data_IF_399001794943
#
_entry.id   IF_399001794943
#
_cell.length_a   1.000
_cell.length_b   1.000
_cell.length_c   1.000
_cell.angle_alpha   90.00
_cell.angle_beta   90.00
_cell.angle_gamma   90.00
#
_symmetry.space_group_name_H-M   'P 1'
#
loop_
_entity.id
_entity.type
_entity.pdbx_description
1 polymer ?
#
# COMPACT_ATOMS: atom_id res chain seq x y z
N UNK A 1 13.67 -15.14 19.75
CA UNK A 1 14.27 -14.22 18.75
C UNK A 1 12.94 -13.55 17.99
N UNK A 2 12.56 -14.65 17.06
CA UNK A 2 11.27 -14.38 15.88
C UNK A 2 10.67 -13.64 16.20
N UNK A 3 10.12 -13.86 17.78
CA UNK A 3 8.24 -13.14 18.62
C UNK A 3 9.13 -11.31 18.63
N UNK A 4 10.02 -11.05 19.10
CA UNK A 4 10.71 -10.09 19.43
C UNK A 4 10.93 -8.85 17.64
N UNK A 5 10.99 -9.43 16.73
CA UNK A 5 11.26 -8.83 15.69
C UNK A 5 9.78 -7.79 15.63
N UNK A 6 8.48 -8.35 16.12
CA UNK A 6 7.46 -7.59 15.69
C UNK A 6 7.60 -6.23 17.12
N UNK A 7 8.37 -6.63 17.97
CA UNK A 7 8.22 -5.46 19.45
C UNK A 7 8.98 -3.88 18.55
N UNK A 8 9.62 -4.41 17.66
CA UNK A 8 10.44 -2.79 16.91
C UNK A 8 9.39 -2.26 16.31
N UNK A 9 8.65 -2.69 15.82
CA UNK A 9 7.51 -1.78 15.17
C UNK A 9 6.00 -1.80 15.69
N UNK A 10 5.97 -2.74 16.51
CA UNK A 10 4.31 -2.72 17.25
C UNK A 10 4.32 -2.72 18.64
N UNK A 11 6.02 -0.98 19.00
CA UNK A 11 6.08 -1.18 20.05
C UNK A 11 4.92 -0.29 21.00
N UNK A 12 4.35 0.48 20.45
CA UNK A 12 2.87 0.97 20.74
C UNK A 12 1.73 0.27 21.21
N UNK A 13 1.89 -1.21 20.88
CA UNK A 13 0.78 -2.54 21.29
C UNK A 13 1.42 -3.44 21.80
N UNK A 14 2.63 -3.42 22.61
CA UNK A 14 2.88 -4.86 23.10
C UNK A 14 3.73 -4.21 24.43
N UNK A 15 3.26 -5.42 25.40
CA UNK A 15 4.27 -5.32 26.62
C UNK A 15 5.39 -5.02 26.83
N UNK A 16 6.23 -3.95 27.20
CA UNK A 16 7.59 -3.54 27.31
C UNK A 16 8.22 -3.72 25.56
N UNK A 17 7.52 -2.76 24.82
CA UNK A 17 7.19 -2.49 23.18
C UNK A 17 8.35 -1.82 23.27
N UNK A 18 8.19 -0.74 24.14
CA UNK A 18 9.40 0.61 23.89
C UNK A 18 10.35 0.71 24.54
N UNK A 19 10.88 -0.42 25.15
CA UNK A 19 12.64 -1.05 25.36
C UNK A 19 13.01 -1.63 24.26
N UNK A 20 12.26 -1.90 22.86
CA UNK A 20 13.43 -1.82 21.89
C UNK A 20 12.60 -1.28 20.78
N UNK A 21 12.00 -0.28 20.93
CA UNK A 21 11.53 0.66 19.78
C UNK A 21 12.70 1.00 18.93
N UNK A 22 12.16 0.38 17.48
CA UNK A 22 13.63 0.56 16.21
C UNK A 22 14.87 0.10 16.88
N UNK A 23 14.70 -1.06 17.72
CA UNK A 23 16.37 -1.63 17.75
C UNK A 23 16.37 -2.82 17.36
N UNK A 24 16.35 -3.03 16.00
CA UNK A 24 16.63 -4.60 15.14
C UNK A 24 18.00 -4.43 15.23
N UNK A 25 18.76 -3.95 15.47
CA UNK A 25 20.53 -3.95 15.70
C UNK A 25 20.13 -5.14 17.31
N UNK A 26 20.00 -4.64 18.07
CA UNK A 26 19.87 -5.00 19.23
C UNK A 26 19.32 -6.55 19.20
N UNK A 27 18.30 -6.79 18.48
CA UNK A 27 17.55 -8.23 18.08
C UNK A 27 18.70 -9.29 17.08
N UNK A 28 19.41 -8.37 16.43
CA UNK A 28 20.15 -8.95 15.49
C UNK A 28 21.43 -9.51 16.20
N UNK A 29 21.73 -8.43 16.97
CA UNK A 29 23.17 -9.33 17.61
C UNK A 29 22.57 -10.06 18.62
N UNK A 30 22.06 -10.20 19.45
CA UNK A 30 20.86 -11.18 20.14
C UNK A 30 20.69 -12.73 19.41
N UNK A 31 20.83 -12.49 18.07
CA UNK A 31 20.29 -13.92 17.32
C UNK A 31 21.33 -14.09 17.17
N UNK A 32 22.31 -13.46 16.65
CA UNK A 32 23.59 -14.01 15.91
C UNK A 32 24.27 -14.48 17.22
N UNK A 33 24.31 -13.92 18.39
CA UNK A 33 25.21 -14.19 19.50
C UNK A 33 24.73 -15.84 19.64
N UNK A 34 23.52 -16.16 20.11
CA UNK A 34 22.66 -17.61 20.36
C UNK A 34 22.83 -18.53 19.58
N UNK A 35 22.87 -18.05 17.99
CA UNK A 35 23.47 -19.05 16.57
C UNK A 35 25.21 -19.13 17.27
N UNK A 36 25.64 -18.50 17.56
CA UNK A 36 27.35 -18.66 17.42
C UNK A 36 27.65 -19.48 18.08
N UNK A 37 26.87 -19.33 20.20
CA UNK A 37 26.71 -19.63 20.78
C UNK A 37 26.66 -21.85 20.57
N UNK A 38 25.05 -21.86 20.05
CA UNK A 38 24.55 -23.49 19.09
C UNK A 38 26.10 -23.66 18.43
N UNK A 39 26.48 -23.20 17.60
CA UNK A 39 27.59 -23.47 16.48
C UNK A 39 28.92 -24.27 17.24
N UNK A 40 29.00 -23.38 18.10
CA UNK A 40 30.10 -23.50 19.37
C UNK A 40 29.99 -24.97 20.21
N UNK A 41 28.81 -24.75 20.71
CA UNK A 41 28.40 -26.03 21.88
C UNK A 41 28.51 -27.49 20.56
N UNK A 42 27.84 -27.09 19.37
CA UNK A 42 27.42 -28.45 18.38
C UNK A 42 29.24 -28.59 18.13
N UNK A 43 30.10 -27.40 18.07
CA UNK A 43 31.32 -28.01 17.35
C UNK A 43 32.39 -28.79 18.69
N UNK A 44 32.47 -28.52 19.94
CA UNK A 44 32.62 -29.34 21.04
C UNK A 44 31.83 -30.59 21.65
N UNK A 45 30.95 -30.38 21.19
CA UNK A 45 29.97 -32.20 21.42
C UNK A 45 30.25 -32.47 20.75
N UNK A 46 30.47 -32.30 19.25
CA UNK A 46 30.40 -33.14 18.12
C UNK A 46 31.43 -34.10 18.07
N UNK A 47 31.39 -35.57 18.18
CA UNK A 47 32.70 -36.47 18.13
C UNK A 47 32.58 -36.49 16.08
N UNK A 48 34.18 -36.49 16.28
CA UNK A 48 34.54 -36.70 14.98
C UNK A 48 33.64 -37.80 14.29
N UNK A 49 33.19 -37.43 13.13
CA UNK A 49 32.10 -38.06 12.48
C UNK A 49 33.48 -39.10 11.76
N UNK A 50 33.58 -40.25 12.02
CA UNK A 50 34.84 -41.00 11.17
C UNK A 50 33.83 -41.47 9.72
N UNK A 51 34.61 -40.26 8.98
CA UNK A 51 34.26 -39.86 7.63
C UNK A 51 34.51 -41.30 7.19
N UNK A 52 33.88 -42.41 7.03
CA UNK A 52 34.61 -43.87 6.31
C UNK A 52 33.80 -43.11 4.86
N UNK A 53 34.98 -43.22 3.79
CA UNK A 53 35.09 -42.60 2.93
C UNK A 53 34.00 -43.71 1.62
N UNK A 54 33.17 -44.32 2.29
CA UNK A 54 32.34 -45.17 1.21
C UNK A 54 32.17 -44.45 0.11
N UNK A 55 33.65 -45.25 -0.65
CA UNK A 55 32.96 -44.70 -2.42
C UNK A 55 31.72 -46.12 -3.02
N UNK A 56 30.88 -46.20 -3.19
CA UNK A 56 30.09 -47.08 -3.82
C UNK A 56 30.88 -47.67 -4.92
N UNK A 57 30.95 -48.87 -5.33
CA UNK A 57 31.28 -49.68 -6.39
C UNK A 57 30.83 -48.94 -7.83
N UNK A 58 31.41 -48.90 -8.69
CA UNK A 58 30.59 -48.10 -10.10
C UNK A 58 29.90 -48.79 -10.33
N UNK A 59 28.54 -47.87 -10.45
CA UNK A 59 26.86 -48.75 -10.65
C UNK A 59 26.92 -48.59 -12.52
N UNK A 60 27.10 -49.76 -13.42
CA UNK A 60 26.77 -49.54 -14.74
C UNK A 60 25.46 -48.85 -15.42
N UNK A 61 24.61 -49.00 -14.30
CA UNK A 61 23.30 -48.69 -14.77
C UNK A 61 23.37 -46.76 -14.41
N UNK A 62 24.35 -46.17 -13.82
CA UNK A 62 24.80 -45.15 -12.98
C UNK A 62 24.05 -44.20 -14.38
N UNK A 63 25.07 -44.54 -15.94
CA UNK A 63 25.57 -43.78 -17.06
C UNK A 63 23.51 -43.59 -17.16
N UNK A 64 22.80 -44.52 -17.21
CA UNK A 64 21.90 -44.86 -18.27
C UNK A 64 20.86 -43.57 -16.94
N UNK A 65 20.91 -44.09 -15.45
CA UNK A 65 20.23 -43.52 -14.65
C UNK A 65 20.18 -41.74 -14.58
N UNK A 66 21.93 -41.43 -15.05
CA UNK A 66 22.13 -39.87 -15.45
C UNK A 66 21.39 -39.70 -16.53
N UNK A 67 21.48 -40.52 -17.40
CA UNK A 67 20.84 -39.91 -18.79
C UNK A 67 19.12 -39.60 -18.01
N UNK A 68 18.49 -40.48 -17.63
CA UNK A 68 16.67 -40.30 -17.19
C UNK A 68 16.91 -39.09 -16.30
N UNK A 69 17.81 -38.94 -15.45
CA UNK A 69 17.95 -37.29 -14.73
C UNK A 69 18.28 -36.32 -15.30
N UNK A 70 18.58 -36.29 -16.60
CA UNK A 70 18.97 -35.20 -17.46
C UNK A 70 17.66 -34.88 -17.86
N UNK A 71 17.17 -35.79 -18.70
CA UNK A 71 15.77 -35.39 -19.15
C UNK A 71 14.58 -35.32 -18.13
N UNK A 72 14.20 -35.51 -17.19
CA UNK A 72 13.29 -35.20 -16.37
C UNK A 72 13.97 -33.74 -15.64
N UNK A 73 15.21 -33.14 -15.33
CA UNK A 73 15.41 -32.26 -15.51
C UNK A 73 15.22 -31.20 -16.49
N UNK A 74 15.30 -31.83 -17.89
CA UNK A 74 15.42 -30.30 -18.91
C UNK A 74 13.76 -30.69 -19.24
N UNK A 75 12.70 -31.71 -18.63
CA UNK A 75 11.24 -31.89 -18.79
C UNK A 75 10.52 -30.40 -17.74
N UNK A 76 11.14 -30.60 -16.64
CA UNK A 76 10.94 -30.00 -15.44
C UNK A 76 11.41 -28.41 -16.19
N UNK A 77 12.59 -28.13 -16.61
CA UNK A 77 13.00 -26.89 -17.39
C UNK A 77 12.10 -26.17 -18.11
N UNK A 78 12.16 -26.78 -19.02
CA UNK A 78 11.14 -26.51 -20.20
C UNK A 78 9.76 -25.65 -19.79
N UNK A 79 9.04 -27.20 -18.58
CA UNK A 79 7.87 -26.70 -17.91
C UNK A 79 8.10 -25.23 -16.95
N UNK A 80 8.98 -25.06 -16.09
CA UNK A 80 9.17 -23.67 -15.47
C UNK A 80 9.17 -22.62 -16.53
N UNK A 81 9.92 -22.92 -17.76
CA UNK A 81 9.87 -21.91 -18.80
C UNK A 81 8.80 -21.38 -18.97
N UNK A 82 8.27 -22.83 -19.44
CA UNK A 82 6.57 -22.55 -20.40
C UNK A 82 5.37 -21.83 -19.27
N UNK A 83 5.61 -22.11 -17.65
CA UNK A 83 4.74 -21.72 -17.08
C UNK A 83 5.33 -20.08 -16.27
N UNK A 84 6.78 -19.81 -16.55
CA UNK A 84 7.33 -18.22 -16.29
C UNK A 84 6.63 -17.19 -17.32
N UNK A 85 6.92 -18.20 -19.06
CA UNK A 85 6.03 -16.97 -19.99
C UNK A 85 5.09 -16.91 -20.10
N UNK A 86 3.64 -17.63 -19.49
CA UNK A 86 1.85 -17.89 -19.44
C UNK A 86 2.21 -16.64 -18.29
N UNK A 87 2.74 -16.94 -17.15
CA UNK A 87 2.68 -15.62 -16.30
C UNK A 87 3.75 -14.44 -16.06
N UNK A 88 3.73 -14.35 -17.15
CA UNK A 88 4.80 -13.10 -17.43
C UNK A 88 3.80 -11.96 -17.32
N UNK A 89 3.88 -10.66 -16.10
CA UNK A 89 2.97 -9.76 -16.76
C UNK A 89 2.78 -8.90 -18.02
N UNK A 90 1.33 -8.58 -17.99
CA UNK A 90 1.35 -7.97 -19.29
C UNK A 90 1.57 -6.45 -19.29
N UNK A 91 1.69 -6.31 -18.43
CA UNK A 91 2.43 -4.36 -17.84
C UNK A 91 1.14 -3.47 -18.51
N UNK A 92 0.37 -3.65 -18.97
CA UNK A 92 -1.01 -2.85 -19.46
C UNK A 92 -0.77 -1.49 -18.62
N UNK A 93 -0.45 -0.53 -18.62
CA UNK A 93 -0.69 0.70 -17.78
C UNK A 93 -0.90 1.66 -18.04
N UNK A 94 -2.08 1.45 -18.68
CA UNK A 94 -3.78 2.25 -19.51
C UNK A 94 -4.26 2.38 -18.54
N UNK A 95 -4.54 4.05 -18.61
CA UNK A 95 -5.99 4.45 -17.55
C UNK A 95 -7.24 4.05 -18.10
N UNK A 96 -8.07 4.35 -17.18
CA UNK A 96 -9.71 4.28 -17.71
C UNK A 96 -10.34 5.28 -18.31
N UNK A 97 -9.55 6.04 -18.39
CA UNK A 97 -10.80 7.19 -18.79
C UNK A 97 -9.68 8.29 -19.59
N UNK A 98 -9.01 7.86 -20.61
CA UNK A 98 -7.93 8.85 -21.12
C UNK A 98 -8.39 10.09 -21.71
N UNK A 99 -9.88 9.81 -22.74
CA UNK A 99 -10.52 10.34 -23.37
C UNK A 99 -10.54 11.65 -22.31
N UNK A 100 -10.96 11.66 -21.52
CA UNK A 100 -12.06 13.02 -20.57
C UNK A 100 -10.59 13.34 -19.74
N UNK A 101 -8.84 13.02 -19.76
CA UNK A 101 -7.99 13.08 -19.04
C UNK A 101 -8.23 13.04 -17.43
N UNK A 102 -8.81 11.88 -17.20
CA UNK A 102 -9.55 11.75 -15.94
C UNK A 102 -8.72 10.78 -15.17
N UNK A 103 -8.43 11.19 -13.60
CA UNK A 103 -7.61 10.54 -12.55
C UNK A 103 -8.80 9.88 -11.38
N UNK A 104 -9.05 8.53 -11.93
CA UNK A 104 -9.00 8.15 -10.13
C UNK A 104 -8.05 7.59 -9.62
N UNK A 105 -8.57 8.52 -8.19
CA UNK A 105 -7.40 8.02 -7.51
C UNK A 105 -8.22 7.53 -6.04
N UNK A 106 -7.77 6.70 -5.18
CA UNK A 106 -8.27 6.18 -4.05
C UNK A 106 -7.22 5.79 -2.73
N UNK A 107 -7.77 5.64 -1.68
CA UNK A 107 -7.13 5.25 -0.42
C UNK A 107 -7.71 4.23 -0.11
N UNK A 108 -6.84 3.42 0.83
CA UNK A 108 -7.25 2.55 1.20
C UNK A 108 -6.24 1.57 2.68
N UNK A 109 -6.44 1.47 3.67
CA UNK A 109 -6.13 0.76 4.80
C UNK A 109 -6.05 -0.63 4.58
N UNK A 110 -4.96 -1.76 4.49
CA UNK A 110 -5.39 -3.14 3.37
C UNK A 110 -5.22 -4.15 4.91
N UNK A 111 -5.13 -3.74 5.91
CA UNK A 111 -4.65 -4.69 7.37
C UNK A 111 -4.01 -5.54 6.76
N UNK A 112 -2.84 -5.16 6.37
CA UNK A 112 -1.41 -6.08 5.82
C UNK A 112 -2.07 -7.24 4.57
N UNK A 113 -3.13 -7.07 4.04
CA UNK A 113 -3.99 -7.54 3.02
C UNK A 113 -4.31 -9.33 3.87
N UNK A 114 -5.16 -9.13 5.30
CA UNK A 114 -5.54 -9.93 5.62
C UNK A 114 -7.04 -9.77 6.03
N UNK A 115 -8.07 -10.50 6.02
CA UNK A 115 -9.17 -9.98 6.07
C UNK A 115 -9.65 -10.86 7.23
N UNK A 116 -11.11 -10.40 8.00
CA UNK A 116 -11.71 -10.47 9.23
C UNK A 116 -11.53 -11.62 9.69
N UNK A 117 -11.37 -13.51 8.69
CA UNK A 117 -11.25 -14.42 9.11
C UNK A 117 -9.51 -15.31 8.67
N UNK A 118 -8.75 -13.67 9.21
CA UNK A 118 -7.66 -14.03 8.53
C UNK A 118 -6.95 -14.53 7.77
N UNK A 119 -7.45 -14.57 6.86
CA UNK A 119 -6.94 -14.82 5.12
C UNK A 119 -6.62 -14.34 4.53
N UNK A 120 -5.52 -14.62 3.03
CA UNK A 120 -4.97 -13.51 2.34
C UNK A 120 -5.98 -13.07 1.83
N UNK A 121 -6.04 -11.82 1.23
CA UNK A 121 -7.11 -10.92 0.83
C UNK A 121 -6.98 -10.22 -0.53
N UNK A 122 -5.65 -10.54 -1.06
CA UNK A 122 -5.36 -10.16 -2.23
C UNK A 122 -5.83 -10.14 -3.82
N UNK A 123 -6.31 -11.02 -4.07
CA UNK A 123 -7.56 -11.17 -5.02
C UNK A 123 -8.30 -10.35 -5.11
N UNK A 124 -9.13 -10.53 -3.51
CA UNK A 124 -10.47 -9.58 -3.84
C UNK A 124 -10.21 -8.19 -3.09
N UNK A 125 -9.04 -7.58 -3.18
CA UNK A 125 -8.27 -6.29 -2.98
C UNK A 125 -8.34 -5.89 -4.63
N UNK A 126 -7.79 -6.77 -5.56
CA UNK A 126 -6.72 -6.83 -6.64
C UNK A 126 -8.78 -6.66 -7.98
N UNK A 127 -10.01 -7.61 -7.30
CA UNK A 127 -11.19 -7.17 -8.03
C UNK A 127 -11.75 -5.99 -7.29
N UNK A 128 -11.98 -5.31 -6.53
CA UNK A 128 -12.52 -4.44 -5.90
C UNK A 128 -11.64 -3.02 -6.34
N UNK A 129 -10.45 -3.08 -6.42
CA UNK A 129 -10.08 -1.91 -7.19
C UNK A 129 -9.97 -2.15 -8.66
N UNK A 130 -9.82 -3.29 -9.10
CA UNK A 130 -9.94 -2.83 -10.74
C UNK A 130 -11.49 -2.68 -11.25
N UNK A 131 -12.39 -2.86 -10.51
CA UNK A 131 -13.80 -2.75 -10.66
C UNK A 131 -14.68 -1.32 -10.67
N UNK A 132 -13.35 -0.47 -9.36
CA UNK A 132 -13.32 0.83 -8.86
C UNK A 132 -12.58 1.68 -10.39
N UNK A 133 -11.90 0.99 -10.98
CA UNK A 133 -11.44 1.17 -12.08
C UNK A 133 -10.52 2.42 -11.91
N UNK A 134 -10.04 2.46 -10.51
CA UNK A 134 -8.38 3.34 -9.78
C UNK A 134 -7.34 3.52 -10.90
N UNK A 135 -7.15 4.37 -11.29
CA UNK A 135 -5.86 4.45 -11.68
C UNK A 135 -4.53 4.96 -10.99
N UNK A 136 -5.44 5.84 -9.63
CA UNK A 136 -4.00 5.96 -8.78
C UNK A 136 -4.78 5.22 -7.11
N UNK A 137 -3.61 4.53 -6.72
CA UNK A 137 -3.76 4.18 -5.33
C UNK A 137 -2.93 4.05 -4.10
N UNK A 138 -3.56 4.70 -3.02
CA UNK A 138 -2.53 4.45 -1.77
C UNK A 138 -3.36 3.19 -1.33
N UNK A 139 -2.38 2.15 -0.31
CA UNK A 139 -2.40 1.46 0.30
C UNK A 139 -1.52 1.62 1.09
N UNK A 140 -2.36 1.87 2.73
CA UNK A 140 -1.63 1.41 4.04
C UNK A 140 -1.93 0.64 4.54
N UNK A 141 -0.98 0.03 5.54
CA UNK A 141 -0.75 -0.86 6.49
C UNK A 141 0.15 -1.96 5.33
N UNK A 142 0.89 -1.83 4.65
CA UNK A 142 1.73 -2.33 3.66
C UNK A 142 2.47 -2.95 3.86
N UNK A 143 3.12 -2.92 5.19
CA UNK A 143 4.46 -3.37 5.77
C UNK A 143 4.23 -5.33 5.40
N UNK A 144 4.32 -6.01 4.36
CA UNK A 144 4.28 -7.06 4.54
C UNK A 144 5.44 -7.95 4.36
N UNK A 145 6.27 -7.65 4.73
CA UNK A 145 7.61 -8.42 4.33
C UNK A 145 8.77 -8.83 5.63
N UNK A 146 7.86 -8.55 6.74
CA UNK A 146 8.43 -8.77 7.91
C UNK A 146 8.04 -10.77 8.26
N UNK A 147 8.52 -10.92 9.11
CA UNK A 147 8.76 -12.70 9.46
C UNK A 147 7.06 -12.85 9.97
N UNK A 148 6.45 -11.87 10.48
CA UNK A 148 4.67 -12.18 11.44
C UNK A 148 3.66 -12.32 9.87
N UNK A 149 4.39 -11.65 8.74
CA UNK A 149 3.61 -11.04 7.94
C UNK A 149 3.50 -12.04 6.66
N UNK A 150 4.53 -13.27 6.42
CA UNK A 150 5.12 -14.00 5.96
C UNK A 150 6.02 -13.70 5.34
N UNK A 151 6.94 -12.57 5.06
CA UNK A 151 7.70 -11.76 3.98
C UNK A 151 6.31 -11.76 2.63
N UNK A 152 5.64 -11.15 2.40
CA UNK A 152 5.03 -11.59 1.34
C UNK A 152 4.97 -9.62 0.72
N UNK A 153 4.81 -9.69 -0.50
CA UNK A 153 4.37 -8.75 -0.88
C UNK A 153 3.00 -8.61 -1.60
N UNK A 154 2.44 -8.30 -1.44
CA UNK A 154 0.82 -7.90 -2.07
C UNK A 154 0.81 -6.64 -2.91
N UNK A 155 1.64 -5.79 -2.81
CA UNK A 155 2.24 -4.51 -3.17
C UNK A 155 2.47 -5.17 -4.72
N UNK A 156 3.36 -5.77 -5.24
CA UNK A 156 3.69 -6.26 -6.23
C UNK A 156 2.74 -7.42 -7.05
N UNK A 157 2.28 -8.03 -6.47
CA UNK A 157 0.93 -9.08 -6.64
C UNK A 157 0.14 -8.20 -7.42
N UNK A 158 -0.02 -7.12 -6.79
CA UNK A 158 -1.61 -6.11 -7.45
C UNK A 158 -1.15 -5.17 -8.54
N UNK A 159 0.19 -4.58 -8.38
CA UNK A 159 0.37 -4.12 -9.44
C UNK A 159 0.78 -4.67 -10.38
N UNK A 160 1.06 -6.30 -10.69
CA UNK A 160 1.53 -7.05 -12.10
C UNK A 160 -0.32 -7.16 -12.78
N UNK A 161 -0.65 -7.99 -11.46
CA UNK A 161 -2.16 -8.34 -12.06
C UNK A 161 -3.07 -6.69 -12.26
N UNK A 162 -3.17 -5.68 -11.78
CA UNK A 162 -3.45 -4.43 -12.45
C UNK A 162 -3.10 -3.89 -13.14
N UNK A 163 -1.67 -4.03 -13.83
CA UNK A 163 -1.22 -3.06 -14.60
C UNK A 163 -0.42 -2.02 -13.99
N UNK A 164 -0.17 -2.11 -13.19
CA UNK A 164 0.36 -0.28 -12.94
C UNK A 164 1.65 -0.69 -12.17
N UNK A 165 2.44 0.44 -11.81
CA UNK A 165 3.89 1.25 -11.60
C UNK A 165 3.36 0.47 -10.08
N UNK A 166 4.64 0.45 -8.74
CA UNK A 166 4.42 0.48 -7.90
C UNK A 166 5.64 1.17 -7.19
N UNK A 167 4.84 2.07 -5.66
CA UNK A 167 5.89 2.73 -5.25
C UNK A 167 6.10 2.36 -3.94
N UNK A 168 6.49 1.07 -3.50
CA UNK A 168 6.53 0.84 -1.53
C UNK A 168 7.67 1.58 -1.06
N UNK A 169 6.90 2.07 0.30
CA UNK A 169 7.84 3.38 0.80
C UNK A 169 7.39 3.40 2.51
N UNK A 170 8.15 3.93 3.29
CA UNK A 170 9.22 3.65 3.38
C UNK A 170 9.51 1.91 3.64
N UNK A 171 10.68 1.25 3.75
CA UNK A 171 10.13 -0.01 3.36
C UNK A 171 10.60 -0.57 5.64
N UNK A 172 10.15 -1.79 5.12
CA UNK A 172 10.37 -2.80 6.59
C UNK A 172 11.50 -2.38 7.86
N UNK A 173 12.31 -1.84 7.28
CA UNK A 173 14.05 -1.78 7.71
C UNK A 173 14.04 -0.07 8.85
N UNK A 174 12.55 0.51 8.53
CA UNK A 174 12.43 1.84 8.90
C UNK A 174 11.28 1.69 9.97
N UNK A 175 10.59 0.55 10.27
CA UNK A 175 10.11 0.63 11.59
C UNK A 175 8.48 1.41 11.49
N UNK A 176 7.69 1.63 10.26
CA UNK A 176 6.51 1.76 10.14
C UNK A 176 5.60 0.87 9.89
N UNK A 177 4.19 1.29 9.85
CA UNK A 177 3.75 0.14 9.07
C UNK A 177 3.27 -0.10 7.71
N UNK A 178 4.06 0.78 6.80
CA UNK A 178 4.56 0.92 5.61
C UNK A 178 3.02 1.91 4.53
N UNK A 179 3.31 2.51 3.56
CA UNK A 179 2.60 2.62 2.54
C UNK A 179 2.85 2.62 1.15
N UNK A 180 2.48 2.10 0.18
CA UNK A 180 2.46 2.00 -0.95
C UNK A 180 1.59 3.13 -2.04
N UNK A 181 2.03 3.12 -2.92
CA UNK A 181 1.45 3.75 -4.27
C UNK A 181 1.65 3.17 -5.31
N UNK A 182 0.43 2.71 -5.74
CA UNK A 182 0.02 2.05 -6.98
C UNK A 182 -0.04 3.37 -8.14
N UNK A 183 0.28 3.07 -10.04
CA UNK A 183 -0.23 4.19 -10.40
C UNK A 183 -0.32 3.16 -11.92
N UNK A 184 -1.24 3.59 -12.55
CA UNK A 184 -1.34 3.23 -13.87
C UNK A 184 -0.53 4.19 -14.40
N UNK A 185 -0.31 5.49 -14.51
CA UNK A 185 0.61 6.31 -14.91
C UNK A 185 2.00 6.03 -14.30
N UNK A 186 3.00 6.69 -15.02
CA UNK A 186 4.20 6.73 -14.81
C UNK A 186 4.60 7.53 -13.50
N UNK A 187 5.52 6.37 -12.74
CA UNK A 187 6.65 7.09 -11.50
C UNK A 187 7.38 8.26 -11.76
N UNK A 188 7.76 9.20 -11.62
CA UNK A 188 9.13 9.71 -12.50
C UNK A 188 9.95 10.09 -11.52
N UNK A 189 9.04 10.45 -10.28
CA UNK A 189 10.06 10.74 -9.01
C UNK A 189 9.26 10.16 -7.63
N UNK A 190 10.09 9.59 -6.87
CA UNK A 190 9.58 9.33 -5.45
C UNK A 190 10.27 9.22 -4.55
N UNK A 191 9.80 10.64 -3.63
CA UNK A 191 10.70 10.21 -1.90
C UNK A 191 10.13 10.08 -0.97
N UNK A 192 10.50 9.23 -0.26
CA UNK A 192 10.30 8.54 1.06
C UNK A 192 10.63 9.30 2.25
N UNK A 193 9.27 9.81 3.29
CA UNK A 193 9.74 10.58 4.42
C UNK A 193 9.00 9.94 5.60
N UNK A 194 10.18 10.21 6.51
CA UNK A 194 9.77 9.84 7.87
C UNK A 194 9.64 10.59 8.73
N UNK A 195 8.01 10.66 8.97
CA UNK A 195 7.86 12.04 10.07
C UNK A 195 8.08 11.99 11.27
N UNK A 196 8.24 13.51 11.89
CA UNK A 196 8.49 13.34 13.20
C UNK A 196 7.96 12.35 14.43
N UNK A 197 8.83 11.79 14.92
CA UNK A 197 7.80 10.76 16.01
C UNK A 197 8.37 10.83 17.37
N UNK A 198 8.86 11.71 18.48
CA UNK A 198 9.30 11.63 19.48
C UNK A 198 8.99 10.63 20.54
N UNK A 199 7.52 9.92 20.45
CA UNK A 199 7.19 9.10 21.56
C UNK A 199 6.51 7.71 20.87
N UNK A 200 5.54 8.54 19.40
CA UNK A 200 4.67 7.39 18.84
C UNK A 200 4.85 6.78 17.97
N UNK A 201 3.98 5.92 17.44
CA UNK A 201 4.17 5.20 15.78
C UNK A 201 5.24 6.45 15.08
N UNK A 202 6.15 5.69 14.26
CA UNK A 202 6.60 6.05 13.36
C UNK A 202 5.46 6.14 12.07
N UNK A 203 5.28 7.51 11.55
CA UNK A 203 4.76 7.45 10.26
C UNK A 203 5.35 7.45 9.13
N UNK A 204 5.10 7.01 8.12
CA UNK A 204 5.28 7.05 6.69
C UNK A 204 4.92 8.08 5.85
N UNK A 205 5.49 8.61 5.26
CA UNK A 205 4.85 9.41 3.87
C UNK A 205 5.83 9.22 2.46
N UNK A 206 4.88 8.74 1.46
CA UNK A 206 5.47 8.94 0.28
C UNK A 206 5.47 10.30 -0.43
N UNK A 207 6.23 11.02 -0.84
CA UNK A 207 5.80 12.13 -1.98
C UNK A 207 6.57 11.58 -3.44
N UNK A 208 5.41 11.20 -4.14
CA UNK A 208 5.55 11.14 -5.80
C UNK A 208 4.94 12.21 -6.35
N UNK A 209 6.28 11.97 -8.13
CA UNK A 209 5.44 12.77 -9.10
C UNK A 209 5.08 11.72 -10.20
N UNK A 210 3.78 12.02 -10.81
CA UNK A 210 3.49 10.93 -11.54
C UNK A 210 3.45 11.98 -12.92
N UNK A 211 3.58 11.25 -14.63
CA UNK A 211 3.29 11.70 -15.71
C UNK A 211 2.08 11.68 -15.78
N UNK A 212 0.78 12.56 -15.85
CA UNK A 212 -0.38 12.05 -15.44
C UNK A 212 -0.73 13.04 -17.26
N UNK A 213 -1.21 12.43 -18.38
CA UNK A 213 -1.57 13.14 -19.54
C UNK A 213 -0.38 14.05 -20.22
N UNK A 214 0.66 13.97 -19.51
CA UNK A 214 1.89 14.96 -20.29
C UNK A 214 2.10 16.30 -19.29
N UNK A 215 1.71 15.95 -18.27
CA UNK A 215 0.96 16.95 -16.46
C UNK A 215 1.71 16.29 -15.77
N UNK A 216 2.26 16.58 -15.02
CA UNK A 216 3.28 16.57 -13.62
C UNK A 216 2.60 17.03 -12.65
N UNK A 217 1.80 15.71 -11.85
CA UNK A 217 0.91 15.34 -10.55
C UNK A 217 1.48 15.18 -9.59
N UNK A 218 1.52 15.77 -8.48
CA UNK A 218 2.57 15.15 -7.34
C UNK A 218 1.31 14.39 -6.22
N UNK A 219 1.78 13.15 -5.94
CA UNK A 219 0.89 12.20 -5.31
C UNK A 219 1.37 12.47 -3.93
N UNK A 220 0.50 12.14 -2.91
CA UNK A 220 1.17 12.19 -1.41
C UNK A 220 0.40 10.78 -0.61
N UNK A 221 0.90 9.70 -0.45
CA UNK A 221 0.67 8.67 0.59
C UNK A 221 1.30 8.50 1.64
N UNK A 222 -0.03 8.94 2.81
CA UNK A 222 0.38 8.84 4.35
C UNK A 222 -0.57 8.12 4.96
N UNK A 223 0.23 7.71 6.42
CA UNK A 223 -0.47 7.40 7.39
C UNK A 223 0.06 7.92 8.42
N UNK A 224 -1.12 8.61 9.22
CA UNK A 224 -0.41 8.96 10.38
C UNK A 224 -0.36 8.17 11.77
N UNK A 225 0.27 8.57 12.45
CA UNK A 225 0.12 7.97 13.74
C UNK A 225 -0.67 8.16 14.62
N UNK A 226 -0.69 7.14 15.62
CA UNK A 226 -2.06 7.05 16.39
C UNK A 226 -2.50 8.10 16.98
N UNK A 227 -3.89 8.20 17.61
CA UNK A 227 -5.07 9.01 18.27
C UNK A 227 -4.21 9.75 19.41
N UNK A 228 -3.89 8.50 20.32
CA UNK A 228 -3.29 8.70 21.75
C UNK A 228 -1.85 9.28 21.81
N UNK A 229 -1.30 9.74 20.44
CA UNK A 229 0.26 10.38 20.53
C UNK A 229 0.01 12.12 19.84
N UNK A 230 -0.81 12.71 20.91
CA UNK A 230 -1.08 13.98 20.25
C UNK A 230 0.05 14.94 19.67
N UNK A 231 1.31 14.89 20.14
CA UNK A 231 2.59 15.88 19.70
C UNK A 231 2.82 15.43 18.61
N UNK A 232 3.04 13.81 18.25
CA UNK A 232 3.46 13.00 17.32
C UNK A 232 2.68 13.17 16.06
N UNK A 233 1.05 13.83 16.08
CA UNK A 233 0.34 14.19 14.91
C UNK A 233 0.31 15.52 14.69
N UNK A 234 0.12 16.17 15.86
CA UNK A 234 1.24 17.53 15.64
C UNK A 234 2.02 17.78 14.65
N UNK A 235 3.12 17.11 15.23
CA UNK A 235 4.55 17.39 14.39
C UNK A 235 4.47 16.88 13.08
N UNK A 236 3.60 15.36 12.68
CA UNK A 236 3.64 14.59 11.53
C UNK A 236 2.90 15.77 10.63
N UNK A 237 1.68 16.37 11.14
CA UNK A 237 0.61 17.01 10.76
C UNK A 237 1.51 18.12 9.96
N UNK A 238 2.07 18.74 10.46
CA UNK A 238 2.87 20.08 10.09
C UNK A 238 3.99 19.90 9.45
N UNK A 239 3.98 18.88 9.34
CA UNK A 239 5.58 18.24 8.60
C UNK A 239 5.10 18.38 6.84
N UNK A 240 4.12 16.94 6.70
CA UNK A 240 3.51 16.76 5.29
C UNK A 240 2.43 17.98 5.30
N UNK A 241 1.86 19.10 6.05
CA UNK A 241 1.08 20.06 5.46
C UNK A 241 2.31 21.21 4.76
N UNK A 242 3.99 21.18 5.37
CA UNK A 242 4.83 22.15 4.47
C UNK A 242 5.13 21.11 3.46
N UNK A 243 5.12 20.03 3.30
CA UNK A 243 5.74 19.34 2.05
C UNK A 243 4.40 19.65 0.92
N UNK A 244 3.14 19.27 1.09
CA UNK A 244 2.35 19.57 0.13
C UNK A 244 2.22 21.26 -0.12
N UNK A 245 2.33 22.01 0.54
CA UNK A 245 2.53 23.31 0.14
C UNK A 245 3.69 23.75 -0.58
N UNK A 246 4.90 23.77 -0.13
CA UNK A 246 5.64 23.61 -0.77
C UNK A 246 5.76 23.01 -2.30
N UNK A 247 5.27 21.95 -2.59
CA UNK A 247 4.97 21.82 -4.26
C UNK A 247 3.92 23.00 -4.91
N UNK A 248 4.44 23.44 -6.18
CA UNK A 248 3.91 24.32 -7.06
C UNK A 248 2.62 23.30 -7.98
N UNK A 249 2.76 22.17 -7.88
CA UNK A 249 2.31 21.39 -9.25
C UNK A 249 1.02 20.96 -8.55
N UNK A 250 0.06 20.43 -9.40
CA UNK A 250 -1.51 19.88 -9.14
C UNK A 250 -1.05 18.96 -8.15
N UNK A 251 -2.05 18.60 -7.13
CA UNK A 251 -1.14 17.45 -6.35
C UNK A 251 -2.87 17.10 -5.37
N UNK A 252 -2.64 15.22 -4.95
CA UNK A 252 -3.02 14.58 -4.34
C UNK A 252 -2.46 14.16 -3.10
N UNK A 253 -3.70 14.26 -2.17
CA UNK A 253 -2.86 13.35 -0.76
C UNK A 253 -4.18 12.55 -0.79
N UNK A 254 -3.69 11.48 -0.04
CA UNK A 254 -4.44 9.70 0.20
C UNK A 254 -3.69 9.45 1.18
N UNK A 255 -4.57 9.57 2.69
CA UNK A 255 -3.75 9.41 3.48
C UNK A 255 -5.34 9.01 4.67
N UNK A 256 -4.50 8.36 5.88
CA UNK A 256 -4.76 8.09 7.01
C UNK A 256 -4.45 8.73 7.75
N UNK A 257 -5.94 9.99 8.83
CA UNK A 257 -4.96 10.94 9.36
C UNK A 257 -6.16 11.16 10.47
N UNK A 258 -6.98 10.10 11.09
CA UNK A 258 -7.59 10.03 12.21
C UNK A 258 -7.91 11.04 13.28
N UNK A 259 -8.78 12.14 12.09
CA UNK A 259 -9.30 13.43 12.93
C UNK A 259 -11.27 13.14 12.00
N UNK A 260 -11.94 14.15 12.73
CA UNK A 260 -13.06 14.64 12.55
C UNK A 260 -12.86 15.94 11.54
N UNK A 261 -13.40 16.22 9.92
CA UNK A 261 -13.79 16.72 9.56
C UNK A 261 -14.08 18.50 10.36
N UNK A 262 -13.27 19.29 9.95
CA UNK A 262 -13.23 20.50 10.63
C UNK A 262 -12.91 20.94 11.91
N UNK A 263 -12.45 19.86 12.60
CA UNK A 263 -11.57 19.93 13.79
C UNK A 263 -10.43 19.92 14.21
N UNK A 264 -9.37 20.18 14.79
CA UNK A 264 -8.03 20.20 15.36
C UNK A 264 -7.42 20.11 14.12
N UNK A 265 -6.54 18.90 13.41
CA UNK A 265 -4.99 19.02 12.47
C UNK A 265 -6.44 18.95 11.58
N UNK A 266 -6.91 19.30 11.20
CA UNK A 266 -7.83 19.31 9.84
C UNK A 266 -7.84 20.48 9.58
N UNK A 267 -7.75 21.64 10.05
CA UNK A 267 -7.60 22.46 9.76
C UNK A 267 -6.52 23.11 9.25
N UNK A 268 -5.22 22.47 9.66
CA UNK A 268 -3.95 22.27 9.41
C UNK A 268 -4.05 21.82 7.64
N UNK A 269 -4.28 20.29 7.86
CA UNK A 269 -4.46 19.76 6.63
C UNK A 269 -5.13 20.67 5.40
N UNK A 270 -6.04 21.15 6.13
CA UNK A 270 -7.20 21.88 4.63
C UNK A 270 -6.80 23.22 5.07
N UNK A 271 -5.74 23.72 4.43
CA UNK A 271 -5.16 25.46 4.97
C UNK A 271 -4.78 26.14 3.81
N UNK A 272 -4.65 27.38 3.91
CA UNK A 272 -3.92 28.08 2.88
C UNK A 272 -2.28 27.40 2.59
N UNK A 273 -1.58 26.98 3.87
CA UNK A 273 -0.29 26.73 4.29
C UNK A 273 0.10 25.31 3.36
N UNK A 274 -0.79 24.33 3.05
CA UNK A 274 -0.90 23.41 2.11
C UNK A 274 -1.36 23.45 0.76
N UNK A 275 -2.83 24.68 0.71
CA UNK A 275 -2.85 24.68 -0.87
C UNK A 275 -4.10 23.71 -0.72
N UNK A 276 -4.40 23.01 -0.02
CA UNK A 276 -5.47 21.55 -0.16
C UNK A 276 -6.69 21.75 0.27
N UNK A 277 -7.55 20.98 -0.20
CA UNK A 277 -9.07 21.33 -0.04
C UNK A 277 -9.09 19.59 -0.11
N UNK A 278 -10.20 20.02 0.47
CA UNK A 278 -11.05 18.43 0.74
C UNK A 278 -11.70 17.81 -0.27
N UNK A 279 -11.59 16.56 -0.73
CA UNK A 279 -12.40 15.98 -1.15
C UNK A 279 -14.30 16.09 -1.45
N UNK A 280 -14.73 15.96 -0.03
CA UNK A 280 -16.02 16.61 0.33
C UNK A 280 -16.33 17.39 1.46
N UNK A 281 -16.02 18.70 2.15
CA UNK A 281 -16.28 19.13 3.56
C UNK A 281 -17.74 19.02 4.12
N UNK A 282 -18.42 18.60 3.31
CA UNK A 282 -19.86 17.99 3.88
C UNK A 282 -20.21 16.60 4.56
N UNK A 283 -19.09 15.42 4.09
CA UNK A 283 -18.91 14.56 4.66
C UNK A 283 -18.82 14.34 5.70
N UNK A 284 -19.27 14.46 7.18
CA UNK A 284 -19.36 14.91 8.23
C UNK A 284 -18.72 13.35 8.62
N UNK A 285 -19.29 12.03 8.65
CA UNK A 285 -19.17 10.77 9.09
C UNK A 285 -17.87 10.21 8.44
N UNK A 286 -16.02 10.98 8.32
CA UNK A 286 -15.27 10.60 7.67
C UNK A 286 -14.26 10.49 9.27
N UNK A 287 -13.77 9.62 9.64
CA UNK A 287 -12.55 10.10 10.60
C UNK A 287 -10.89 9.07 9.97
N UNK A 288 -10.92 7.98 9.63
CA UNK A 288 -9.66 7.28 8.95
C UNK A 288 -8.91 7.58 8.06
N UNK A 289 -9.57 7.86 6.62
CA UNK A 289 -9.38 7.45 5.79
C UNK A 289 -9.59 9.84 4.77
N UNK A 290 -8.95 9.90 4.34
CA UNK A 290 -8.98 11.40 3.51
C UNK A 290 -8.70 11.39 2.02
N UNK A 291 -9.18 12.14 1.08
CA UNK A 291 -8.37 12.38 0.17
C UNK A 291 -8.70 13.87 -0.51
N UNK A 292 -7.39 14.92 -0.50
CA UNK A 292 -7.31 15.85 -0.50
C UNK A 292 -6.68 16.35 -2.13
N UNK A 293 -7.13 17.25 -2.11
CA UNK A 293 -6.08 17.83 -3.76
C UNK A 293 -6.45 19.28 -4.08
N UNK A 294 -5.75 19.61 -5.29
CA UNK A 294 -5.12 21.14 -5.17
C UNK A 294 -4.72 21.23 -6.70
N UNK A 295 -5.11 21.70 -7.49
CA UNK A 295 -5.21 22.34 -8.88
C UNK A 295 -5.72 21.61 -9.68
N UNK A 296 -6.45 20.84 -9.59
CA UNK A 296 -7.39 20.04 -10.40
C UNK A 296 -8.88 19.48 -10.35
N UNK A 297 -9.59 19.79 -11.64
CA UNK A 297 -11.32 19.43 -11.40
C UNK A 297 -12.05 18.45 -10.81
N UNK A 298 -12.01 18.15 -9.89
CA UNK A 298 -12.87 17.39 -8.66
C UNK A 298 -14.41 16.92 -9.30
N UNK A 299 -14.67 16.08 -9.99
CA UNK A 299 -15.67 15.65 -10.70
C UNK A 299 -16.46 14.70 -10.23
N UNK A 300 -15.91 13.81 -8.98
CA UNK A 300 -16.62 13.17 -7.93
C UNK A 300 -16.19 13.00 -7.13
N UNK A 301 -16.97 12.14 -5.61
CA UNK A 301 -16.10 11.15 -4.72
C UNK A 301 -17.41 10.30 -4.50
N UNK A 302 -16.62 9.06 -3.94
CA UNK A 302 -17.40 7.99 -3.46
C UNK A 302 -16.82 7.29 -2.36
N UNK A 303 -17.67 6.49 -1.35
CA UNK A 303 -16.90 5.54 -0.52
C UNK A 303 -17.76 3.86 -1.14
N UNK A 304 -17.13 2.93 -0.66
CA UNK A 304 -17.30 1.62 -1.38
C UNK A 304 -16.74 0.81 -0.25
N UNK A 305 -17.97 -0.26 0.09
CA UNK A 305 -17.98 -0.90 1.52
C UNK A 305 -16.41 -2.31 1.00
N UNK A 306 -15.93 -2.27 2.56
CA UNK A 306 -14.97 -3.11 2.90
C UNK A 306 -15.78 -4.97 2.19
N UNK A 307 -16.66 -4.51 2.80
CA UNK A 307 -17.02 -6.06 2.47
C UNK A 307 -16.51 -6.56 3.99
N UNK A 308 -15.87 -7.77 3.95
CA UNK A 308 -14.91 -7.95 4.79
C UNK A 308 -13.58 -8.40 4.92
N UNK A 309 -13.14 -7.65 3.97
CA UNK A 309 -11.65 -7.58 3.25
C UNK A 309 -10.80 -6.91 4.54
N UNK A 310 -11.36 -5.54 5.01
CA UNK A 310 -10.93 -4.89 6.44
C UNK A 310 -12.05 -4.04 7.40
N UNK A 311 -11.38 -3.11 7.85
CA UNK A 311 -12.43 -2.85 8.77
C UNK A 311 -12.32 -0.92 8.32
N UNK A 312 -11.64 -0.47 7.06
CA UNK A 312 -11.85 0.77 6.83
C UNK A 312 -12.29 0.53 5.12
N UNK A 313 -13.88 1.39 4.80
CA UNK A 313 -14.41 1.13 3.36
C UNK A 313 -12.85 2.10 2.56
N UNK A 314 -13.22 1.30 1.24
CA UNK A 314 -12.54 2.20 -0.23
C UNK A 314 -13.06 3.98 -0.20
N UNK A 315 -12.46 4.56 -0.14
CA UNK A 315 -12.54 5.97 -0.61
C UNK A 315 -11.64 6.33 -1.93
N UNK A 316 -12.54 6.75 -2.67
CA UNK A 316 -12.18 7.25 -4.57
C UNK A 316 -12.79 8.06 -4.77
N UNK A 317 -11.73 9.61 -5.29
CA UNK A 317 -11.90 10.83 -5.90
C UNK A 317 -11.90 10.62 -7.39
N UNK A 318 -12.51 11.80 -7.92
CA UNK A 318 -12.62 11.78 -9.68
C UNK A 318 -11.59 12.74 -10.32
N UNK A 319 -10.98 12.93 -11.10
CA UNK A 319 -10.29 14.44 -11.01
C UNK A 319 -10.19 14.44 -12.90
N UNK A 320 -10.11 15.85 -13.04
CA UNK A 320 -9.49 15.65 -14.29
C UNK A 320 -8.61 17.16 -14.38
N UNK A 321 -7.23 16.59 -15.39
CA UNK A 321 -6.07 17.42 -15.33
C UNK A 321 -6.18 18.52 -16.23
N UNK A 322 -5.75 19.32 -16.16
CA UNK A 322 -5.34 20.32 -16.67
C UNK A 322 -6.75 21.46 -16.70
N UNK A 323 -7.84 21.04 -15.90
CA UNK A 323 -9.07 21.98 -15.73
C UNK A 323 -8.68 22.68 -14.70
N UNK A 324 -9.39 23.94 -14.10
CA UNK A 324 -9.06 24.48 -12.94
C UNK A 324 -9.97 23.54 -12.00
N UNK A 325 -9.79 24.39 -10.81
CA UNK A 325 -10.75 23.63 -9.44
C UNK A 325 -12.15 24.17 -9.68
N UNK A 326 -12.82 23.57 -9.36
CA UNK A 326 -14.03 23.34 -9.58
C UNK A 326 -14.66 23.68 -7.94
N UNK A 327 -16.45 23.67 -8.11
CA UNK A 327 -16.99 24.55 -6.64
C UNK A 327 -17.38 23.49 -5.81
N UNK A 328 -18.03 23.44 -5.20
CA UNK A 328 -18.39 22.63 -3.86
C UNK A 328 -19.57 22.40 -3.86
N UNK A 329 -20.41 22.67 -5.10
CA UNK A 329 -22.23 22.65 -5.64
C UNK A 329 -21.89 21.16 -5.87
N UNK A 330 -22.97 20.22 -5.29
CA UNK A 330 -23.30 18.93 -5.78
C UNK A 330 -24.30 19.12 -7.10
N UNK A 331 -23.63 18.80 -8.17
CA UNK A 331 -24.50 18.35 -9.42
C UNK A 331 -25.19 16.67 -9.57
N UNK A 332 -26.13 16.66 -10.02
CA UNK A 332 -27.22 15.40 -10.56
C UNK A 332 -26.17 14.71 -11.66
N UNK A 333 -26.06 13.58 -11.34
CA UNK A 333 -25.41 12.49 -12.10
C UNK A 333 -25.91 12.81 -13.45
N UNK A 334 -27.17 13.32 -13.87
CA UNK A 334 -27.24 13.47 -15.09
C UNK A 334 -27.00 14.42 -16.18
N UNK A 335 -25.80 15.27 -15.22
CA UNK A 335 -25.28 16.69 -15.96
C UNK A 335 -23.69 16.00 -15.94
N UNK A 336 -23.64 14.70 -15.50
CA UNK A 336 -21.85 14.56 -15.59
C UNK A 336 -21.70 13.62 -16.78
N UNK A 337 -20.83 13.96 -17.53
CA UNK A 337 -20.10 12.98 -18.32
C UNK A 337 -20.11 11.70 -18.31
N UNK A 338 -20.88 10.56 -19.26
CA UNK A 338 -20.54 9.07 -19.04
C UNK A 338 -19.40 8.55 -18.23
N UNK A 339 -18.23 8.92 -18.86
CA UNK A 339 -17.01 8.46 -18.77
C UNK A 339 -16.49 9.34 -17.42
N UNK A 340 -16.93 10.32 -16.66
CA UNK A 340 -16.73 10.42 -15.36
C UNK A 340 -18.03 10.38 -14.29
N UNK A 341 -18.27 9.54 -14.77
CA UNK A 341 -19.05 8.80 -14.13
C UNK A 341 -18.44 7.49 -13.04
N UNK A 342 -19.35 7.03 -11.53
CA UNK A 342 -18.46 6.10 -10.90
C UNK A 342 -19.29 4.65 -12.01
N UNK A 343 -18.38 3.46 -11.55
CA UNK A 343 -18.84 2.14 -11.98
C UNK A 343 -20.32 1.95 -10.88
N UNK A 344 -21.71 1.70 -12.15
CA UNK A 344 -23.06 1.27 -11.50
C UNK A 344 -23.29 0.26 -11.40
N UNK A 345 -21.86 -0.79 -10.95
CA UNK A 345 -21.76 -2.06 -10.74
C UNK A 345 -22.07 -1.71 -8.79
N UNK A 346 -21.50 -1.30 -8.36
CA UNK A 346 -21.74 -1.03 -6.91
C UNK A 346 -23.19 -0.06 -6.23
N UNK A 347 -23.99 -0.10 -7.23
CA UNK A 347 -25.31 0.35 -6.24
C UNK A 347 -26.39 -0.67 -5.82
N UNK A 348 -26.90 -0.30 -5.04
CA UNK A 348 -28.00 -1.17 -4.39
C UNK A 348 -27.32 -2.95 -3.53
N UNK A 349 -27.37 -3.50 -3.84
CA UNK A 349 -26.59 -4.34 -3.46
C UNK A 349 -25.21 -4.72 -3.59
N UNK A 350 -24.94 -4.49 -4.95
CA UNK A 350 -23.53 -3.95 -5.11
C UNK A 350 -22.98 -5.30 -5.69
N UNK A 351 -21.61 -5.54 -5.52
CA UNK A 351 -21.17 -6.91 -5.72
C UNK A 351 -20.23 -7.94 -5.24
N UNK A 352 -19.88 -8.93 -4.80
CA UNK A 352 -19.72 -9.42 -3.75
C UNK A 352 -19.45 -8.61 -1.86
N UNK A 353 -20.40 -8.40 -1.60
CA UNK A 353 -20.89 -7.66 -0.59
C UNK A 353 -20.52 -6.07 -0.84
N UNK A 354 -19.29 -5.27 -2.10
CA UNK A 354 -19.16 -3.87 -2.14
C UNK A 354 -20.21 -3.27 -3.01
N UNK A 355 -20.38 -2.51 -2.01
CA UNK A 355 -21.55 -1.31 -2.48
C UNK A 355 -21.06 -0.06 -1.89
N UNK A 356 -21.66 1.05 -2.62
CA UNK A 356 -21.33 2.38 -2.35
C UNK A 356 -21.84 2.32 -1.13
N UNK A 357 -21.63 3.23 0.13
CA UNK A 357 -21.88 3.18 1.64
C UNK A 357 -21.78 4.82 2.08
N UNK A 358 -22.38 4.87 2.87
CA UNK A 358 -22.26 6.55 3.44
C UNK A 358 -23.56 7.20 2.50
N UNK A 359 -23.49 7.26 1.32
CA UNK A 359 -24.41 7.94 0.45
C UNK A 359 -24.96 7.23 -0.49
N UNK A 360 -25.01 6.19 -0.54
CA UNK A 360 -25.70 5.31 -1.36
C UNK A 360 -25.70 4.61 -2.77
N UNK A 361 -25.21 6.20 -3.44
CA UNK A 361 -24.65 6.35 -4.65
C UNK A 361 -23.44 7.65 -4.49
N UNK A 362 -22.78 7.80 -5.80
CA UNK A 362 -21.34 8.20 -5.80
C UNK A 362 -22.09 9.88 -4.96
N UNK A 363 -21.19 11.21 -5.48
CA UNK A 363 -21.51 12.59 -5.42
C UNK A 363 -20.68 13.21 -6.34
N UNK A 364 -21.14 13.78 -7.18
CA UNK A 364 -20.87 14.79 -8.16
C UNK A 364 -20.85 16.10 -8.16
N UNK A 365 -19.68 16.99 -8.55
CA UNK A 365 -19.19 18.16 -8.38
C UNK A 365 -19.35 19.17 -9.43
N UNK A 366 -19.88 20.11 -9.66
CA UNK A 366 -19.64 21.32 -10.91
C UNK A 366 -18.25 21.69 -11.33
#
# INVERSE_FOLDING_TARGET
MVLFHCWVVAYAFVPGGYLVREHTDWIMITTMLLIGCGVFSGLQNSTPARQSSLRPPPNPAARKQRSYYIYVLLALQLTSIAVAFIRFPSYNYKSYHPDSKAITAGIWTIHFSIDNDMLSSENRMESLIRESELDVIGLLESDQQRIIMGNRDSTQVLAENLGMYVDAGPGPNKHTWGCALLSKFPIVNSTHHLTPSPVGELAPAIHATLDVHGEMIDVFVFHSGQEEDVEDRRQQTAYVTELMGASPRPSILLSYLVTKPKEGNYNTWVSERSGMRDIDPSDWDRWCEYILYKGMKRTGYARISRSTITDTELQVGKFVVGQPEGTDDIIPESQVPEDLRFPALFRGEGVRGHRYHVFDEPRYYA
#
